data_IF_799666483148
#
_entry.id   IF_799666483148
#
_cell.length_a   1.000
_cell.length_b   1.000
_cell.length_c   1.000
_cell.angle_alpha   90.00
_cell.angle_beta   90.00
_cell.angle_gamma   90.00
#
_symmetry.space_group_name_H-M   'P 1'
#
loop_
_entity.id
_entity.type
_entity.pdbx_description
1 polymer ?
#
# COMPACT_ATOMS: atom_id res chain seq x y z
N UNK A 1 -21.36 3.50 1.03
CA UNK A 1 -21.98 4.71 0.31
C UNK A 1 -21.10 4.59 -0.99
N UNK A 2 -21.81 4.63 -1.94
CA UNK A 2 -20.84 5.31 -3.20
C UNK A 2 -19.91 6.05 -3.02
N UNK A 3 -18.54 6.29 -3.52
CA UNK A 3 -17.90 7.13 -3.59
C UNK A 3 -18.44 9.01 -4.04
N UNK A 4 -19.23 8.52 -5.08
CA UNK A 4 -20.12 9.76 -5.28
C UNK A 4 -21.06 10.48 -4.46
N UNK A 5 -21.33 9.41 -3.97
CA UNK A 5 -22.69 10.22 -2.68
C UNK A 5 -21.43 10.91 -1.71
N UNK A 6 -20.40 10.95 -1.37
CA UNK A 6 -19.24 12.12 -0.57
C UNK A 6 -19.40 13.55 -0.82
N UNK A 7 -19.65 13.34 -2.60
CA UNK A 7 -19.79 15.13 -3.07
C UNK A 7 -20.84 15.22 -2.56
N UNK A 8 -21.68 14.76 -2.31
CA UNK A 8 -22.87 15.22 -2.19
C UNK A 8 -23.41 15.20 -0.03
N UNK A 9 -22.22 14.88 0.13
CA UNK A 9 -22.20 14.69 2.02
C UNK A 9 -21.86 16.00 2.51
N UNK A 10 -22.34 16.19 3.60
CA UNK A 10 -21.24 17.30 4.44
C UNK A 10 -19.72 16.66 4.92
N UNK A 11 -19.53 15.36 4.67
CA UNK A 11 -18.59 14.37 5.41
C UNK A 11 -16.82 15.12 4.43
N UNK A 12 -15.88 15.55 5.35
CA UNK A 12 -15.04 15.38 4.84
C UNK A 12 -13.80 14.46 3.85
N UNK A 13 -13.93 13.53 4.19
CA UNK A 13 -13.01 12.59 4.33
C UNK A 13 -13.81 10.95 3.92
N UNK A 14 -13.37 10.13 3.05
CA UNK A 14 -13.72 8.53 2.90
C UNK A 14 -12.86 7.50 3.59
N UNK A 15 -12.63 6.96 4.35
CA UNK A 15 -12.85 5.62 5.00
C UNK A 15 -12.83 4.51 3.97
N UNK A 16 -11.68 3.48 3.42
CA UNK A 16 -11.83 2.40 3.06
C UNK A 16 -11.38 1.58 4.22
N UNK A 17 -12.25 0.69 4.20
CA UNK A 17 -11.88 -0.86 5.52
C UNK A 17 -12.16 -1.99 5.07
N UNK A 18 -11.20 -2.83 4.82
CA UNK A 18 -11.70 -4.00 4.31
C UNK A 18 -12.29 -4.67 5.91
N UNK A 19 -13.46 -5.70 5.12
CA UNK A 19 -14.11 -6.51 6.47
C UNK A 19 -13.09 -7.33 7.35
N UNK A 20 -12.04 -7.58 5.89
CA UNK A 20 -10.88 -8.46 6.83
C UNK A 20 -9.73 -8.45 7.37
N UNK A 21 -9.76 -7.09 7.20
CA UNK A 21 -8.33 -6.20 7.83
C UNK A 21 -8.46 -5.99 9.77
N UNK A 22 -8.06 -6.38 10.26
CA UNK A 22 -7.52 -6.35 11.85
C UNK A 22 -6.75 -5.30 12.05
N UNK A 23 -7.05 -3.94 12.37
CA UNK A 23 -6.11 -3.02 12.96
C UNK A 23 -6.34 -2.18 14.51
N UNK A 24 -5.79 -1.47 15.05
CA UNK A 24 -5.77 -0.78 15.83
C UNK A 24 -6.63 0.58 15.51
N UNK A 25 -8.00 0.96 16.41
CA UNK A 25 -9.28 2.19 15.59
C UNK A 25 -8.13 3.34 15.75
N UNK A 26 -6.99 3.52 16.67
CA UNK A 26 -6.26 4.83 16.91
C UNK A 26 -5.67 4.97 15.77
N UNK A 27 -5.47 4.03 14.16
CA UNK A 27 -4.61 4.51 13.64
C UNK A 27 -5.77 5.01 12.55
N UNK A 28 -7.10 5.29 12.68
CA UNK A 28 -7.82 6.20 11.80
C UNK A 28 -7.57 7.50 12.25
N UNK A 29 -7.65 7.47 13.28
CA UNK A 29 -6.88 9.15 14.41
C UNK A 29 -5.84 9.58 13.83
N UNK A 30 -5.42 8.97 14.06
CA UNK A 30 -3.65 8.94 13.21
C UNK A 30 -3.54 9.42 11.85
N UNK A 31 -4.28 8.86 10.84
CA UNK A 31 -4.34 8.96 9.70
C UNK A 31 -4.95 10.71 9.24
N UNK A 32 -6.14 10.94 10.38
CA UNK A 32 -6.63 11.76 9.89
C UNK A 32 -6.15 13.76 10.53
N UNK A 33 -5.08 12.93 11.77
CA UNK A 33 -4.10 14.04 12.29
C UNK A 33 -2.76 14.57 11.24
N UNK A 34 -2.53 13.59 10.69
CA UNK A 34 -1.56 13.79 9.43
C UNK A 34 -1.98 14.52 8.80
N UNK A 35 -2.86 15.00 8.26
CA UNK A 35 -3.68 16.04 7.00
C UNK A 35 -3.31 16.05 5.56
N UNK A 36 -3.53 14.34 5.24
CA UNK A 36 -2.35 13.81 4.03
C UNK A 36 -3.52 13.35 2.68
N UNK A 37 -3.46 13.88 1.56
CA UNK A 37 -4.68 14.17 0.93
C UNK A 37 -5.14 12.89 0.51
N UNK A 38 -4.30 11.84 0.47
CA UNK A 38 -4.70 10.25 0.26
C UNK A 38 -3.52 9.40 0.93
N UNK A 39 -3.61 8.33 2.05
CA UNK A 39 -3.04 7.73 3.39
C UNK A 39 -3.66 6.88 3.49
N UNK A 40 -2.92 5.76 3.89
CA UNK A 40 -3.14 4.40 4.50
C UNK A 40 -1.81 3.65 5.54
N UNK A 41 -2.68 2.53 5.58
CA UNK A 41 -1.75 1.91 6.40
C UNK A 41 -1.05 0.33 5.42
N UNK A 42 0.51 -0.08 5.66
CA UNK A 42 0.25 -1.31 5.18
C UNK A 42 -0.39 -2.65 5.28
N UNK A 43 -0.87 -3.14 5.13
CA UNK A 43 -1.30 -4.70 4.78
C UNK A 43 -0.94 -5.74 4.65
N UNK A 44 -0.56 -6.70 5.05
CA UNK A 44 0.28 -8.14 4.16
C UNK A 44 -0.89 -8.74 3.47
N UNK A 45 -0.52 -9.01 2.26
CA UNK A 45 -1.03 -9.91 1.49
C UNK A 45 -1.42 -11.58 2.04
N UNK A 46 -2.22 -12.04 1.22
CA UNK A 46 -2.73 -13.60 2.18
C UNK A 46 -1.61 -14.13 2.00
N UNK A 47 -0.22 -14.56 2.13
CA UNK A 47 0.63 -15.05 1.81
C UNK A 47 1.68 -14.90 2.96
N UNK A 48 2.47 -15.55 3.15
CA UNK A 48 3.67 -16.10 3.82
C UNK A 48 4.97 -16.25 2.98
N UNK A 49 5.59 -15.22 2.95
CA UNK A 49 7.17 -14.84 2.96
C UNK A 49 8.15 -15.87 3.23
N UNK A 50 8.06 -17.09 2.98
CA UNK A 50 9.00 -17.91 3.76
C UNK A 50 10.80 -18.00 3.45
N UNK A 51 10.98 -17.33 2.29
CA UNK A 51 12.27 -17.12 2.30
C UNK A 51 12.60 -15.76 2.87
N UNK A 52 12.31 -15.29 3.16
CA UNK A 52 11.96 -13.77 4.24
C UNK A 52 12.60 -14.37 6.07
N UNK A 53 11.44 -15.40 6.11
CA UNK A 53 11.71 -15.74 7.35
C UNK A 53 12.82 -16.99 7.92
N UNK A 54 12.98 -17.27 6.73
CA UNK A 54 14.25 -18.12 6.13
C UNK A 54 15.85 -17.73 6.70
N UNK A 55 16.12 -16.29 5.35
CA UNK A 55 16.60 -15.54 5.79
C UNK A 55 16.97 -15.22 7.34
N UNK A 56 15.75 -14.21 7.82
CA UNK A 56 15.97 -14.01 9.28
C UNK A 56 16.18 -14.76 10.14
N UNK A 57 16.06 -16.01 9.89
CA UNK A 57 16.28 -16.99 10.84
C UNK A 57 17.97 -17.19 10.64
N UNK A 58 18.49 -17.34 9.56
CA UNK A 58 19.86 -17.49 9.32
C UNK A 58 20.51 -16.33 9.59
N UNK A 59 20.27 -15.41 9.73
CA UNK A 59 21.28 -14.10 10.58
C UNK A 59 20.82 -13.79 11.75
N UNK A 60 20.16 -14.94 12.61
CA UNK A 60 20.15 -14.59 14.09
C UNK A 60 19.10 -13.41 14.53
N UNK A 61 17.96 -13.56 13.90
CA UNK A 61 17.12 -11.62 14.37
C UNK A 61 15.80 -12.73 15.43
N UNK A 62 15.81 -13.99 15.39
CA UNK A 62 14.89 -14.33 16.14
C UNK A 62 15.64 -15.18 17.48
N UNK A 63 17.01 -15.11 17.43
CA UNK A 63 17.81 -16.18 18.36
C UNK A 63 16.74 -16.12 19.62
N UNK A 64 16.74 -14.95 20.18
CA UNK A 64 16.16 -14.77 21.44
C UNK A 64 14.74 -14.96 22.11
N UNK A 65 14.15 -15.44 20.34
CA UNK A 65 12.54 -15.88 20.79
C UNK A 65 11.59 -16.15 19.38
N UNK A 66 11.40 -17.29 18.73
CA UNK A 66 11.06 -17.94 17.30
C UNK A 66 9.96 -17.37 17.10
N UNK A 67 9.05 -17.05 17.41
CA UNK A 67 7.81 -16.19 17.95
C UNK A 67 8.25 -14.69 16.77
N UNK A 68 9.28 -14.23 16.83
CA UNK A 68 9.38 -13.07 16.51
C UNK A 68 9.51 -13.24 14.70
N UNK A 69 10.52 -14.74 14.28
CA UNK A 69 10.21 -14.71 12.92
C UNK A 69 8.63 -14.65 12.50
N UNK A 70 7.60 -14.77 12.81
CA UNK A 70 6.37 -14.47 12.71
C UNK A 70 6.36 -12.90 11.64
N UNK A 71 7.23 -12.15 12.38
CA UNK A 71 7.20 -10.50 12.15
C UNK A 71 7.51 -10.12 10.63
N UNK A 72 8.50 -11.35 10.59
CA UNK A 72 9.02 -11.24 8.75
C UNK A 72 8.46 -11.78 7.68
N UNK A 73 7.51 -12.60 8.11
CA UNK A 73 6.57 -13.03 7.02
C UNK A 73 6.03 -12.94 6.33
N UNK A 74 5.24 -10.83 6.34
CA UNK A 74 4.43 -10.43 5.79
C UNK A 74 5.07 -10.19 4.31
N UNK A 75 4.28 -10.10 3.30
CA UNK A 75 4.48 -9.24 1.84
C UNK A 75 3.36 -8.57 1.92
N UNK A 76 3.98 -7.09 1.75
CA UNK A 76 2.65 -5.69 1.85
C UNK A 76 2.11 -5.19 0.43
N UNK A 77 1.08 -5.01 0.83
CA UNK A 77 0.27 -4.05 -0.44
C UNK A 77 0.35 -2.77 -0.51
N UNK A 78 1.00 -1.98 -1.47
CA UNK A 78 1.54 -1.42 -1.56
C UNK A 78 2.72 -0.99 -2.77
N UNK A 79 2.98 0.02 -3.07
CA UNK A 79 4.31 0.18 -4.31
C UNK A 79 5.37 1.44 -3.56
N UNK A 80 6.36 1.65 -3.96
CA UNK A 80 7.12 2.71 -3.28
C UNK A 80 6.97 3.27 -4.57
N UNK A 81 7.70 4.74 -4.55
CA UNK A 81 7.77 5.77 -5.99
C UNK A 81 9.23 5.23 -6.49
N UNK A 82 8.89 4.96 -7.59
CA UNK A 82 10.24 4.65 -8.25
C UNK A 82 11.98 5.77 -8.37
N UNK A 83 12.73 5.02 -7.69
CA UNK A 83 14.41 5.70 -6.66
C UNK A 83 14.33 5.55 -6.12
N UNK A 84 13.26 5.42 -4.79
CA UNK A 84 12.95 5.77 -3.18
C UNK A 84 13.96 4.29 -3.00
N UNK A 85 14.84 4.30 -2.10
CA UNK A 85 16.56 3.82 -1.56
C UNK A 85 15.54 3.67 -0.15
N UNK A 86 15.09 4.11 0.53
CA UNK A 86 14.75 4.34 1.96
C UNK A 86 13.67 4.69 2.35
N UNK A 87 12.96 4.06 3.05
CA UNK A 87 11.42 4.47 3.75
C UNK A 87 11.90 4.36 5.34
N UNK A 88 11.38 6.05 5.79
CA UNK A 88 11.64 6.01 7.45
C UNK A 88 10.53 4.86 7.87
N UNK A 89 10.75 4.43 9.19
CA UNK A 89 9.23 3.90 10.04
C UNK A 89 8.44 4.36 10.61
N UNK A 90 8.98 5.62 10.96
CA UNK A 90 8.28 6.37 12.23
C UNK A 90 7.47 7.71 11.17
N UNK A 91 7.75 7.81 9.99
CA UNK A 91 7.09 9.35 9.47
C UNK A 91 6.42 8.31 8.24
N UNK A 92 4.98 9.29 7.85
CA UNK A 92 4.66 9.02 6.45
C UNK A 92 5.64 8.86 5.58
N UNK A 93 5.62 7.93 4.22
CA UNK A 93 6.09 7.78 3.43
C UNK A 93 5.30 7.58 1.77
N UNK A 94 5.97 8.71 1.03
CA UNK A 94 5.07 8.55 -0.28
C UNK A 94 5.28 7.70 -0.96
N UNK A 95 4.04 7.10 -1.48
CA UNK A 95 3.68 5.84 -2.05
C UNK A 95 3.30 5.90 -3.75
N UNK A 96 3.79 5.28 -4.43
CA UNK A 96 3.25 5.03 -5.95
C UNK A 96 1.61 4.70 -5.80
N UNK A 97 1.51 3.94 -5.02
CA UNK A 97 0.06 2.80 -5.26
C UNK A 97 0.43 2.29 -3.70
N UNK A 98 -1.38 2.54 -3.10
CA UNK A 98 -1.49 1.26 -1.87
C UNK A 98 -3.05 0.54 -2.33
N UNK A 99 -3.22 0.28 -1.34
CA UNK A 99 -4.47 -0.70 -1.29
C UNK A 99 -5.53 -0.10 -0.55
N UNK A 100 -6.91 -0.24 -1.45
CA UNK A 100 -8.09 0.15 -0.53
C UNK A 100 -8.28 -0.35 0.95
N UNK A 101 -7.73 -1.33 1.35
CA UNK A 101 -8.11 -2.72 2.14
C UNK A 101 -8.25 -1.41 3.87
N UNK A 102 -6.96 -0.86 3.45
CA UNK A 102 -6.93 0.87 5.10
C UNK A 102 -6.72 1.71 4.18
N UNK A 103 -7.47 2.12 3.63
CA UNK A 103 -7.63 4.20 3.04
C UNK A 103 -8.19 5.02 3.32
N UNK A 104 -7.67 5.84 3.63
CA UNK A 104 -7.76 7.43 3.87
C UNK A 104 -8.01 8.79 2.95
N UNK A 105 -9.04 9.09 2.20
CA UNK A 105 -9.18 10.37 0.85
C UNK A 105 -9.63 11.12 1.34
N UNK A 106 -9.48 12.40 1.17
CA UNK A 106 -9.89 13.68 1.80
C UNK A 106 -11.23 13.92 0.62
N UNK A 107 -11.69 14.42 0.67
CA UNK A 107 -13.27 14.81 -0.41
C UNK A 107 -12.40 15.37 -1.10
N UNK A 108 -11.50 16.91 -1.31
CA UNK A 108 -11.33 17.29 -2.44
C UNK A 108 -9.89 16.54 -3.51
N UNK A 109 -9.94 15.10 -3.05
CA UNK A 109 -9.24 14.33 -4.12
C UNK A 109 -10.39 13.86 -4.75
N UNK A 110 -11.30 13.83 -4.65
CA UNK A 110 -12.26 13.10 -5.79
C UNK A 110 -12.89 14.42 -5.97
N UNK A 111 -13.20 15.42 -6.02
CA UNK A 111 -13.62 16.71 -6.51
C UNK A 111 -12.48 16.77 -7.63
N UNK A 112 -11.17 16.80 -7.32
CA UNK A 112 -9.94 16.97 -8.38
C UNK A 112 -10.00 16.04 -9.52
N UNK A 113 -10.01 15.07 -8.93
CA UNK A 113 -10.47 13.75 -9.62
C UNK A 113 -11.36 13.92 -11.02
N UNK A 114 -12.44 13.95 -10.45
CA UNK A 114 -13.57 14.56 -11.16
C UNK A 114 -13.53 14.95 -11.73
N UNK A 115 -13.56 16.16 -11.91
CA UNK A 115 -13.02 17.82 -12.72
C UNK A 115 -12.25 17.53 -13.51
N UNK A 116 -10.54 16.60 -13.39
CA UNK A 116 -9.75 16.09 -14.25
C UNK A 116 -10.06 15.20 -15.49
N UNK A 117 -10.94 14.25 -15.03
CA UNK A 117 -11.76 12.92 -15.85
C UNK A 117 -13.29 12.88 -15.68
N UNK A 118 -13.65 14.24 -16.81
CA UNK A 118 -14.93 14.13 -16.69
C UNK A 118 -15.98 12.76 -17.32
N UNK A 119 -14.74 12.34 -18.37
CA UNK A 119 -15.23 11.00 -18.87
C UNK A 119 -15.62 9.67 -18.45
N UNK A 120 -15.22 9.77 -17.05
CA UNK A 120 -15.55 8.30 -15.77
C UNK A 120 -16.92 8.66 -15.43
N UNK A 121 -17.26 9.77 -15.71
CA UNK A 121 -18.96 9.95 -15.22
C UNK A 121 -20.06 9.33 -15.95
N UNK A 122 -20.88 8.78 -15.30
CA UNK A 122 -21.57 7.66 -16.17
C UNK A 122 -23.44 8.17 -15.51
N UNK A 123 -24.46 7.68 -15.76
CA UNK A 123 -25.45 7.12 -15.59
C UNK A 123 -25.62 5.75 -15.07
N UNK A 124 -25.89 5.38 -14.17
CA UNK A 124 -26.79 3.69 -13.49
C UNK A 124 -27.67 3.91 -14.86
N UNK A 125 -27.67 2.26 -15.05
CA UNK A 125 -28.64 1.35 -15.73
C UNK A 125 -29.93 0.80 -14.63
N UNK A 126 -29.59 0.65 -13.81
CA UNK A 126 -30.94 0.41 -12.88
C UNK A 126 -31.59 1.31 -12.19
N UNK A 127 -32.34 1.24 -12.21
CA UNK A 127 -33.76 2.40 -11.31
C UNK A 127 -33.78 1.87 -10.45
N UNK A 128 -34.45 3.10 -9.34
CA UNK A 128 -35.12 3.63 -8.92
C UNK A 128 -34.95 2.56 -7.34
N UNK A 129 -34.16 3.30 -6.39
CA UNK A 129 -35.09 2.98 -5.38
C UNK A 129 -34.94 4.53 -4.57
N UNK A 130 -36.16 4.47 -3.46
CA UNK A 130 -36.51 5.34 -2.45
C UNK A 130 -35.82 6.84 -2.74
N UNK A 131 -34.21 6.31 -2.55
CA UNK A 131 -33.21 7.62 -2.64
C UNK A 131 -32.18 7.64 -3.63
N UNK A 132 -32.60 6.59 -4.65
CA UNK A 132 -32.38 6.97 -6.43
C UNK A 132 -33.23 6.71 -7.07
N UNK A 133 -33.81 8.52 -8.54
CA UNK A 133 -34.57 8.74 -8.85
C UNK A 133 -33.84 8.22 -10.43
N UNK A 134 -32.58 7.54 -10.54
CA UNK A 134 -31.68 7.28 -11.61
C UNK A 134 -31.33 8.96 -12.47
N UNK A 135 -31.47 9.84 -11.94
CA UNK A 135 -30.94 11.21 -12.22
C UNK A 135 -29.97 11.50 -11.78
N UNK A 136 -29.07 10.85 -10.87
CA UNK A 136 -27.87 11.42 -10.27
C UNK A 136 -26.58 11.23 -11.21
N UNK A 137 -25.72 11.47 -11.80
CA UNK A 137 -24.52 10.98 -12.26
C UNK A 137 -23.98 10.41 -11.27
N UNK A 138 -23.36 9.84 -11.71
CA UNK A 138 -22.17 8.83 -10.79
C UNK A 138 -20.67 8.58 -11.53
N UNK A 139 -19.99 8.93 -10.86
CA UNK A 139 -18.57 9.37 -11.06
C UNK A 139 -17.30 7.93 -10.69
N UNK A 140 -16.82 6.74 -12.10
CA UNK A 140 -16.16 6.29 -11.48
C UNK A 140 -14.89 5.55 -11.20
N UNK A 141 -14.62 6.38 -10.16
CA UNK A 141 -12.92 6.63 -9.13
C UNK A 141 -12.49 5.13 -9.43
N UNK A 142 -12.97 4.16 -9.13
CA UNK A 142 -12.22 3.30 -9.00
C UNK A 142 -12.70 2.07 -9.98
N UNK A 143 -11.45 1.60 -11.23
CA UNK A 143 -12.18 0.61 -11.84
C UNK A 143 -10.58 0.20 -12.45
N UNK A 144 -10.38 -1.18 -12.25
CA UNK A 144 -9.40 -1.66 -13.12
C UNK A 144 -9.31 -1.72 -14.48
N UNK A 145 -8.26 -1.24 -15.16
CA UNK A 145 -7.34 -0.58 -16.63
C UNK A 145 -6.74 -0.92 -16.75
N UNK A 146 -5.94 -1.72 -18.15
CA UNK A 146 -4.34 -1.41 -18.95
C UNK A 146 -4.18 0.03 -19.08
N UNK A 147 -2.90 0.67 -17.97
CA UNK A 147 -3.01 1.69 -18.27
C UNK A 147 -2.06 2.06 -19.25
N UNK A 148 -2.84 3.16 -20.51
CA UNK A 148 -2.19 3.30 -22.15
C UNK A 148 -0.71 3.64 -21.49
N UNK A 149 0.32 3.99 -20.46
CA UNK A 149 1.45 4.35 -20.64
C UNK A 149 2.23 4.01 -20.36
N UNK A 150 1.85 2.90 -19.47
CA UNK A 150 2.97 2.12 -18.58
C UNK A 150 2.84 0.82 -18.99
N UNK A 151 1.55 0.45 -19.28
CA UNK A 151 0.89 -0.87 -19.97
C UNK A 151 0.73 -2.02 -18.91
N UNK A 152 0.52 -1.42 -17.63
CA UNK A 152 0.37 -2.36 -16.90
C UNK A 152 -1.11 -2.63 -16.56
N UNK A 153 -1.51 -3.72 -16.10
CA UNK A 153 -2.96 -3.74 -15.98
C UNK A 153 -2.82 -3.64 -14.32
N UNK A 154 -3.93 -2.55 -14.17
CA UNK A 154 -4.15 -2.11 -13.07
C UNK A 154 -5.05 -2.15 -11.98
N UNK A 155 -5.09 -2.63 -10.91
CA UNK A 155 -6.32 -2.77 -9.94
C UNK A 155 -6.96 -1.44 -9.95
N UNK A 156 -8.50 -1.59 -9.31
CA UNK A 156 -9.20 -0.17 -9.23
C UNK A 156 -8.25 0.74 -8.06
N UNK A 157 -7.63 0.27 -7.03
CA UNK A 157 -6.96 1.01 -5.89
C UNK A 157 -5.65 1.50 -6.68
N UNK A 158 -5.10 0.60 -7.59
CA UNK A 158 -4.02 1.59 -8.04
C UNK A 158 -4.27 1.78 -9.11
N UNK A 159 -4.87 1.97 -9.99
CA UNK A 159 -5.78 2.85 -11.13
C UNK A 159 -5.88 4.29 -10.18
N UNK A 160 -6.67 4.16 -9.20
CA UNK A 160 -6.96 5.61 -8.86
C UNK A 160 -5.60 6.10 -7.79
N UNK A 161 -4.77 5.06 -7.58
CA UNK A 161 -3.52 5.78 -6.86
C UNK A 161 -2.47 6.47 -8.23
N UNK A 162 -2.56 5.67 -8.98
CA UNK A 162 -1.77 6.44 -10.46
C UNK A 162 -2.10 7.57 -11.08
N UNK A 163 -3.76 7.55 -11.44
CA UNK A 163 -4.09 8.79 -11.97
C UNK A 163 -4.51 9.93 -11.09
N UNK A 164 -4.92 9.55 -9.83
CA UNK A 164 -4.93 10.57 -9.01
C UNK A 164 -3.37 11.73 -8.93
N UNK A 165 -2.32 10.70 -8.84
CA UNK A 165 -0.72 11.23 -9.25
C UNK A 165 -0.95 11.85 -10.29
N UNK A 166 -1.35 11.47 -11.24
CA UNK A 166 -1.26 12.32 -12.59
C UNK A 166 -1.54 14.07 -12.47
N UNK A 167 -2.25 14.07 -11.85
CA UNK A 167 -3.09 15.45 -11.66
C UNK A 167 -2.36 16.46 -10.42
N UNK A 168 -0.82 15.58 -9.84
CA UNK A 168 -0.32 16.46 -8.42
C UNK A 168 -0.74 16.04 -6.95
N UNK A 169 -1.25 14.90 -7.28
CA UNK A 169 -2.18 14.25 -5.49
C UNK A 169 -0.96 13.20 -5.35
N UNK A 170 -0.33 13.39 -4.04
CA UNK A 170 0.25 12.62 -3.19
C UNK A 170 -0.43 11.67 -2.56
N UNK A 171 0.44 10.54 -2.68
CA UNK A 171 -0.54 9.36 -2.11
C UNK A 171 0.72 9.01 -0.83
N UNK A 172 0.24 8.31 0.73
CA UNK A 172 1.02 8.27 1.50
C UNK A 172 0.88 7.32 2.11
N UNK A 173 1.85 6.28 2.88
CA UNK A 173 1.74 5.60 3.72
C UNK A 173 2.42 5.51 5.39
N UNK A 174 1.72 4.83 6.07
CA UNK A 174 1.83 5.05 7.04
C UNK A 174 2.56 3.70 8.01
N UNK A 175 4.14 3.21 7.37
CA UNK A 175 4.85 2.20 7.81
C UNK A 175 5.16 1.36 9.05
N UNK A 176 4.76 2.10 10.06
CA UNK A 176 4.61 1.84 11.80
C UNK A 176 3.54 1.14 11.68
N UNK A 177 2.29 1.18 11.09
CA UNK A 177 0.74 0.56 11.37
C UNK A 177 0.96 -0.93 11.05
N UNK A 178 0.65 -1.28 12.28
CA UNK A 178 0.53 -3.31 12.56
C UNK A 178 -0.68 -3.50 11.89
N UNK A 179 -1.09 -3.90 10.89
CA UNK A 179 -2.21 -4.09 10.41
C UNK A 179 -2.56 -5.59 9.95
N UNK A 180 -3.10 -6.59 10.57
CA UNK A 180 -3.28 -7.96 10.27
C UNK A 180 -4.35 -8.30 8.84
N UNK A 181 -4.26 -9.34 8.06
CA UNK A 181 -5.14 -9.54 7.38
C UNK A 181 -5.75 -10.93 7.37
N UNK A 182 -7.36 -11.33 7.91
CA UNK A 182 -7.87 -12.62 8.33
C UNK A 182 -8.46 -12.98 7.00
N UNK A 183 -7.85 -14.69 6.91
CA UNK A 183 -8.03 -15.29 5.71
C UNK A 183 -8.41 -16.85 6.34
N UNK A 184 -8.07 -17.92 6.06
CA UNK A 184 -7.71 -19.39 6.49
C UNK A 184 -6.58 -19.14 7.68
N UNK A 185 -6.00 -18.48 7.83
CA UNK A 185 -4.77 -17.38 8.39
C UNK A 185 -4.85 -16.16 9.02
N UNK A 186 -4.11 -16.16 9.88
CA UNK A 186 -4.07 -14.21 10.22
C UNK A 186 -2.38 -14.25 9.94
N UNK A 187 -2.68 -13.33 8.85
CA UNK A 187 -1.23 -12.76 8.04
C UNK A 187 -1.23 -11.60 8.60
N UNK A 188 -0.20 -11.79 9.17
CA UNK A 188 0.75 -10.49 9.60
C UNK A 188 2.07 -10.46 9.33
N UNK A 189 2.56 -9.52 10.33
CA UNK A 189 4.28 -9.23 9.87
C UNK A 189 4.99 -8.03 10.62
N UNK A 190 5.78 -7.07 10.59
CA UNK A 190 6.26 -6.15 10.99
C UNK A 190 7.28 -5.36 9.80
N UNK A 191 6.75 -4.07 9.05
CA UNK A 191 7.45 -3.50 8.21
C UNK A 191 8.76 -2.98 8.92
N UNK A 192 9.12 -3.03 10.24
CA UNK A 192 10.40 -2.46 10.48
C UNK A 192 11.15 -3.82 11.00
N UNK A 193 10.84 -5.05 11.19
CA UNK A 193 11.55 -6.14 11.32
C UNK A 193 12.33 -6.24 9.52
N UNK A 194 10.85 -5.72 8.55
CA UNK A 194 11.67 -6.28 7.15
C UNK A 194 12.58 -5.18 6.99
N UNK A 195 12.68 -4.20 7.49
CA UNK A 195 13.97 -3.24 7.30
C UNK A 195 14.84 -3.39 7.62
N UNK A 196 15.05 -4.44 8.77
CA UNK A 196 16.32 -4.93 10.23
C UNK A 196 16.65 -5.24 9.55
N UNK A 197 16.10 -6.73 8.50
CA UNK A 197 16.24 -8.06 7.58
C UNK A 197 16.81 -7.07 6.48
N UNK A 198 16.36 -6.29 5.93
CA UNK A 198 17.27 -5.97 4.25
C UNK A 198 18.25 -5.11 4.99
N UNK A 199 18.62 -4.14 6.23
CA UNK A 199 19.75 -4.07 6.36
C UNK A 199 20.99 -5.08 6.86
N UNK A 200 20.39 -5.99 7.57
CA UNK A 200 21.35 -7.08 7.80
C UNK A 200 21.75 -7.91 6.79
N UNK A 201 20.91 -7.90 5.51
CA UNK A 201 21.43 -8.85 4.34
C UNK A 201 22.71 -8.06 3.90
N UNK A 202 21.69 -6.64 3.54
CA UNK A 202 23.15 -5.70 2.94
C UNK A 202 24.79 -6.20 3.78
N UNK A 203 24.56 -5.27 5.15
CA UNK A 203 25.41 -5.64 5.91
C UNK A 203 26.54 -7.25 5.41
N UNK A 204 25.90 -8.13 5.68
CA UNK A 204 26.49 -9.80 5.82
C UNK A 204 26.91 -9.75 3.86
N UNK A 205 26.43 -9.15 2.77
CA UNK A 205 26.41 -8.75 1.49
C UNK A 205 28.29 -8.39 1.61
N UNK A 206 28.54 -7.30 2.02
CA UNK A 206 29.78 -6.57 2.33
C UNK A 206 30.57 -6.93 2.79
N UNK A 207 30.16 -7.65 3.96
CA UNK A 207 31.19 -8.49 4.60
C UNK A 207 31.89 -10.00 4.33
N UNK A 208 30.86 -9.85 2.89
CA UNK A 208 31.87 -11.23 2.50
C UNK A 208 32.91 -10.75 1.56
N UNK A 209 34.28 -10.94 1.93
CA UNK A 209 35.34 -10.29 1.01
C UNK A 209 35.39 -10.97 -0.60
N UNK A 210 35.16 -10.25 -1.67
CA UNK A 210 35.09 -10.96 -2.84
C UNK A 210 36.26 -11.58 -2.77
N UNK A 211 36.47 -12.91 -3.26
CA UNK A 211 37.41 -13.57 -3.31
C UNK A 211 37.75 -13.25 -4.68
N UNK A 212 38.73 -12.22 -4.65
CA UNK A 212 39.34 -12.68 -6.18
C UNK A 212 40.42 -13.46 -6.72
N UNK A 213 40.11 -14.12 -7.71
CA UNK A 213 40.86 -14.94 -8.54
C UNK A 213 42.11 -14.90 -8.56
N UNK A 214 42.99 -15.19 -7.65
CA UNK A 214 44.19 -15.03 -7.73
C UNK A 214 44.78 -16.20 -8.38
N UNK A 215 44.01 -16.63 -9.61
CA UNK A 215 44.52 -18.25 -10.48
C UNK A 215 44.61 -17.69 -12.18
N UNK A 216 46.08 -16.50 -12.52
CA UNK A 216 45.89 -16.87 -13.58
C UNK A 216 47.31 -15.70 -13.71
N UNK A 217 48.18 -15.92 -13.12
CA UNK A 217 49.69 -15.24 -13.98
C UNK A 217 50.86 -16.36 -12.91
N UNK A 218 50.81 -18.03 -13.60
CA UNK A 218 52.36 -18.40 -13.99
C UNK A 218 51.56 -19.34 -14.99
N UNK A 219 52.22 -18.98 -16.28
CA UNK A 219 52.52 -20.19 -16.97
C UNK A 219 53.50 -18.73 -18.52
N UNK A 220 54.62 -18.65 -18.12
CA UNK A 220 55.64 -18.47 -19.55
C UNK A 220 56.95 -17.45 -18.84
#
# INVERSE_FOLDING_TARGET
MCSSDLLRSDATHLMFIDSDIDFNPMDVIALLALDKPVIGGPYPKKTIAWEKVHDAAKLGLAENNPMHLADYSGDYVFNVVPGTTEIKMDEPAEALEIGTGFMLIEKSVFEKFRDAYPEFSYKPDHNRTTNFDGSREIHMFFQALIDPESRRYLSEDYMFCQWARKIGIEIFICPWMKLKHAGTYIFGGSMEALAELSHKQREAQYATPVARDAKEVVKR
#
